data_IF_783981611613
#
_entry.id   IF_783981611613
#
_cell.length_a   1.000
_cell.length_b   1.000
_cell.length_c   1.000
_cell.angle_alpha   90.00
_cell.angle_beta   90.00
_cell.angle_gamma   90.00
#
_symmetry.space_group_name_H-M   'P 1'
#
loop_
_entity.id
_entity.type
_entity.pdbx_description
1 polymer ?
#
# COMPACT_ATOMS: atom_id res chain seq x y z
N UNK A 1 -3.40 2.31 14.12
CA UNK A 1 -3.10 1.60 12.40
C UNK A 1 -1.85 1.84 12.13
N UNK A 2 -1.16 0.46 12.53
CA UNK A 2 0.37 0.09 12.39
C UNK A 2 0.69 0.30 11.02
N UNK A 3 0.12 -0.19 9.74
CA UNK A 3 0.19 -0.04 8.42
C UNK A 3 0.57 1.16 8.00
N UNK A 4 -0.22 2.00 7.88
CA UNK A 4 -0.35 3.29 7.67
C UNK A 4 1.43 4.14 8.09
N UNK A 5 1.44 4.16 9.28
CA UNK A 5 2.64 4.46 10.37
C UNK A 5 4.37 3.87 9.19
N UNK A 6 4.37 2.94 9.40
CA UNK A 6 5.22 2.06 8.75
C UNK A 6 5.31 2.60 7.22
N UNK A 7 3.81 2.61 6.63
CA UNK A 7 4.36 3.40 5.09
C UNK A 7 4.51 4.75 5.25
N UNK A 8 4.33 5.73 6.05
CA UNK A 8 5.00 7.01 6.24
C UNK A 8 6.85 6.58 6.81
N UNK A 9 6.87 5.93 6.84
CA UNK A 9 8.21 5.34 7.53
C UNK A 9 9.60 4.78 6.14
N UNK A 10 8.82 3.78 5.67
CA UNK A 10 9.38 3.15 4.18
C UNK A 10 8.89 3.48 2.97
N UNK A 11 8.14 4.40 2.97
CA UNK A 11 7.55 5.68 1.78
C UNK A 11 6.93 4.16 0.69
N UNK A 12 6.85 2.78 0.60
CA UNK A 12 6.09 2.13 0.05
C UNK A 12 5.93 0.27 0.62
N UNK A 13 5.12 0.04 0.27
CA UNK A 13 4.13 -1.40 1.12
C UNK A 13 4.02 -2.05 -0.26
N UNK A 14 4.27 -3.91 -0.36
CA UNK A 14 3.97 -4.63 -1.21
C UNK A 14 2.36 -5.57 -0.57
N UNK A 15 1.59 -5.74 -1.29
CA UNK A 15 0.56 -6.92 -1.17
C UNK A 15 0.99 -7.53 0.10
N UNK A 16 2.28 -8.25 0.04
CA UNK A 16 2.54 -9.20 1.01
C UNK A 16 3.32 -8.21 2.47
N UNK A 17 4.23 -7.05 1.99
CA UNK A 17 3.99 -6.28 3.52
C UNK A 17 2.57 -5.85 4.15
N UNK A 18 1.69 -5.49 3.67
CA UNK A 18 0.34 -5.40 3.99
C UNK A 18 -0.52 -6.61 4.87
N UNK A 19 -0.28 -7.53 4.17
CA UNK A 19 -0.69 -8.80 4.56
C UNK A 19 0.00 -9.36 5.79
N UNK A 20 1.57 -9.22 6.33
CA UNK A 20 1.86 -9.36 7.01
C UNK A 20 1.65 -8.33 8.69
N UNK A 21 1.00 -6.76 7.98
CA UNK A 21 0.89 -5.88 9.02
C UNK A 21 -0.26 -5.71 9.73
N UNK A 22 -1.30 -6.56 8.67
CA UNK A 22 -2.72 -6.31 9.51
C UNK A 22 -2.98 -7.83 9.51
N UNK A 23 -2.15 -8.92 9.05
CA UNK A 23 -3.00 -10.29 9.50
C UNK A 23 -4.13 -10.96 8.28
N UNK A 24 -4.60 -9.80 7.36
CA UNK A 24 -5.86 -10.05 6.13
C UNK A 24 -5.08 -10.83 5.16
N UNK A 25 -5.79 -11.77 4.14
CA UNK A 25 -5.68 -12.50 3.58
C UNK A 25 -4.86 -12.00 2.54
N UNK A 26 -3.96 -12.17 1.27
CA UNK A 26 -3.88 -11.36 0.24
C UNK A 26 -4.70 -10.86 -0.73
N UNK A 27 -6.26 -11.46 -1.02
CA UNK A 27 -6.89 -10.81 -1.86
C UNK A 27 -8.20 -9.89 -0.92
N UNK A 28 -8.37 -9.81 0.18
CA UNK A 28 -8.39 -8.47 0.75
C UNK A 28 -7.15 -7.50 1.46
N UNK A 29 -5.92 -8.03 1.09
CA UNK A 29 -4.88 -6.57 1.33
C UNK A 29 -4.70 -6.10 -0.34
N UNK A 30 -5.20 -6.81 -1.16
CA UNK A 30 -5.61 -6.16 -2.46
C UNK A 30 -6.61 -4.97 -2.51
N UNK A 31 -7.83 -5.40 -1.80
CA UNK A 31 -9.06 -4.98 -2.04
C UNK A 31 -8.87 -3.19 -0.65
N UNK A 32 -8.08 -3.62 -0.02
CA UNK A 32 -7.66 -2.49 1.03
C UNK A 32 -7.01 -1.32 0.74
N UNK A 33 -5.98 -2.01 -0.32
CA UNK A 33 -4.67 -1.24 -0.59
C UNK A 33 -5.28 -0.64 -2.02
N UNK A 34 -6.17 -1.17 -2.57
CA UNK A 34 -7.45 -1.09 -3.75
C UNK A 34 -7.73 0.65 -3.65
N UNK A 35 -8.75 0.68 -2.52
CA UNK A 35 -9.54 1.88 -1.68
C UNK A 35 -8.71 2.45 -0.94
N UNK A 36 -7.48 2.27 -0.57
CA UNK A 36 -6.45 3.21 -0.77
C UNK A 36 -5.77 3.69 -1.53
N UNK A 37 -5.41 3.55 -2.74
CA UNK A 37 -5.42 4.32 -3.70
C UNK A 37 -6.61 4.69 -4.58
N UNK A 38 -8.04 4.66 -4.48
CA UNK A 38 -8.95 5.01 -4.87
C UNK A 38 -9.43 6.33 -4.19
N UNK A 39 -8.50 6.54 -2.99
CA UNK A 39 -9.38 8.06 -1.98
C UNK A 39 -7.68 8.39 -2.08
N UNK A 40 -7.00 8.29 -2.96
CA UNK A 40 -5.91 8.93 -3.46
C UNK A 40 -4.20 9.05 -2.28
N UNK A 41 -4.89 8.32 -1.20
CA UNK A 41 -3.87 8.18 0.03
C UNK A 41 -2.89 7.96 -0.67
N UNK A 42 -3.15 6.35 -1.74
CA UNK A 42 -1.59 5.63 -2.20
C UNK A 42 -1.54 5.91 -3.78
N UNK A 43 -0.62 5.89 -3.90
CA UNK A 43 -0.22 5.48 -5.27
C UNK A 43 0.25 3.97 -5.82
N UNK A 44 -0.30 3.73 -6.78
CA UNK A 44 -0.08 2.27 -7.21
C UNK A 44 1.03 2.24 -8.36
N UNK A 45 2.41 2.38 -7.58
CA UNK A 45 3.78 2.29 -8.92
C UNK A 45 4.16 0.95 -9.05
N UNK A 46 3.35 0.61 -10.37
CA UNK A 46 3.89 -1.08 -11.00
C UNK A 46 4.85 -0.89 -12.37
N UNK A 47 6.05 -0.54 -11.60
CA UNK A 47 7.09 -0.73 -12.58
C UNK A 47 6.96 -1.92 -13.42
N UNK A 48 6.74 -2.96 -13.27
CA UNK A 48 7.03 -4.22 -13.64
C UNK A 48 5.41 -5.49 -13.24
N UNK A 49 4.89 -5.86 -13.53
CA UNK A 49 3.52 -6.89 -13.48
C UNK A 49 3.82 -7.83 -12.03
N UNK A 50 5.49 -8.02 -12.02
CA UNK A 50 5.73 -8.91 -10.41
C UNK A 50 6.28 -7.84 -9.48
N UNK A 51 6.57 -6.32 -9.90
CA UNK A 51 6.57 -5.69 -8.79
C UNK A 51 5.54 -4.36 -8.62
N UNK A 52 4.61 -4.54 -8.24
CA UNK A 52 3.61 -4.06 -7.83
C UNK A 52 3.67 -3.43 -6.69
N UNK A 53 3.96 -2.05 -6.02
CA UNK A 53 4.39 -1.56 -4.93
C UNK A 53 3.68 -0.36 -4.59
N UNK A 54 2.75 -0.16 -3.40
CA UNK A 54 2.10 0.96 -3.28
C UNK A 54 2.98 1.92 -2.70
N UNK A 55 2.98 3.18 -2.85
CA UNK A 55 3.36 4.26 -2.22
C UNK A 55 2.85 5.01 -1.33
N UNK A 56 2.87 5.81 -0.73
CA UNK A 56 2.26 7.09 0.10
C UNK A 56 2.31 8.40 -1.13
N UNK A 57 0.93 8.90 -1.40
CA UNK A 57 0.59 9.89 -1.98
C UNK A 57 1.31 11.32 -1.16
N UNK A 58 2.51 11.74 -1.33
CA UNK A 58 3.10 12.71 -0.70
C UNK A 58 1.91 14.04 -1.22
N UNK A 59 0.85 14.39 -0.15
CA UNK A 59 0.97 15.80 -0.63
C UNK A 59 1.79 17.05 -0.83
N UNK A 60 1.87 17.13 -1.57
CA UNK A 60 2.83 18.00 -1.94
C UNK A 60 2.07 19.61 -1.74
N UNK A 61 3.09 19.99 -0.42
CA UNK A 61 2.25 21.78 -0.32
C UNK A 61 2.13 22.36 -1.46
#
# INVERSE_FOLDING_TARGET
MLAVNQLKTQGSITNSGYQYLTGVAATTALKELKVLVDLGILERRAPSRKKTQYVLREERP
#
